data_IF_314181494000
#
_entry.id   IF_314181494000
#
_cell.length_a   1.000
_cell.length_b   1.000
_cell.length_c   1.000
_cell.angle_alpha   90.00
_cell.angle_beta   90.00
_cell.angle_gamma   90.00
#
_symmetry.space_group_name_H-M   'P 1'
#
loop_
_entity.id
_entity.type
_entity.pdbx_description
1 polymer ?
#
# COMPACT_ATOMS: atom_id res chain seq x y z
N UNK A 1 9.75 39.83 43.55
CA UNK A 1 8.44 40.39 43.42
C UNK A 1 7.97 38.56 43.56
N UNK A 2 6.30 38.90 43.84
CA UNK A 2 5.78 37.57 43.88
C UNK A 2 4.94 37.40 42.92
N UNK A 3 5.31 36.54 41.57
CA UNK A 3 4.19 36.35 40.98
C UNK A 3 3.95 34.50 41.26
N UNK A 4 2.53 34.36 40.20
CA UNK A 4 1.79 33.56 40.14
C UNK A 4 2.05 32.92 38.71
N UNK A 5 2.36 31.19 38.19
CA UNK A 5 2.44 30.99 37.65
C UNK A 5 1.50 29.51 37.44
N UNK A 6 0.54 29.68 36.92
CA UNK A 6 -0.69 28.77 36.14
C UNK A 6 -0.59 27.61 36.09
N UNK A 7 -0.25 26.19 36.46
CA UNK A 7 0.12 24.76 35.72
C UNK A 7 -1.25 24.82 34.81
N UNK A 8 -0.72 23.74 33.38
CA UNK A 8 -1.32 22.81 32.70
C UNK A 8 -2.66 22.30 33.73
N UNK A 9 -2.48 21.50 34.58
CA UNK A 9 -3.11 21.16 35.49
C UNK A 9 -3.96 22.16 36.57
N UNK A 10 -3.87 23.43 35.66
CA UNK A 10 -4.93 24.12 36.33
C UNK A 10 -4.28 25.05 38.23
N UNK A 11 -3.17 24.23 38.83
CA UNK A 11 -2.32 24.46 39.89
C UNK A 11 -1.37 25.79 39.95
N UNK A 12 -1.85 26.90 41.00
CA UNK A 12 -0.54 27.94 40.57
C UNK A 12 0.19 27.70 41.29
N UNK A 13 1.24 28.00 41.66
CA UNK A 13 2.84 28.04 42.07
C UNK A 13 2.73 29.65 42.13
N UNK A 14 3.57 29.86 43.34
CA UNK A 14 3.58 31.31 43.84
C UNK A 14 5.59 31.30 43.54
N UNK A 15 6.15 31.90 42.98
CA UNK A 15 7.86 32.68 42.26
C UNK A 15 8.17 33.93 43.17
N UNK A 16 9.22 33.76 43.92
CA UNK A 16 9.46 34.90 44.64
C UNK A 16 11.30 35.24 43.50
N UNK A 17 10.61 36.35 42.43
CA UNK A 17 12.29 36.65 41.43
C UNK A 17 12.04 37.67 41.59
N UNK A 18 13.60 38.46 40.86
CA UNK A 18 13.59 39.71 40.71
C UNK A 18 12.80 39.65 39.20
N UNK A 19 12.46 41.28 39.85
CA UNK A 19 12.30 42.47 38.12
C UNK A 19 13.41 42.09 36.58
N UNK A 20 14.63 42.12 37.50
CA UNK A 20 15.86 42.03 36.36
C UNK A 20 16.00 40.57 35.85
N UNK A 21 15.33 39.32 36.55
CA UNK A 21 15.57 37.92 36.44
C UNK A 21 14.73 37.57 34.70
N UNK A 22 15.48 36.88 33.65
CA UNK A 22 15.21 36.22 32.68
C UNK A 22 14.13 35.64 32.93
N UNK A 23 12.89 35.23 31.82
CA UNK A 23 12.15 34.69 31.82
C UNK A 23 12.79 32.87 31.51
N UNK A 24 13.33 32.98 31.32
CA UNK A 24 14.39 31.52 31.41
C UNK A 24 14.56 31.12 32.63
N UNK A 25 15.35 31.74 32.90
CA UNK A 25 15.85 31.51 34.81
C UNK A 25 14.59 31.18 35.43
N UNK A 26 13.47 32.16 35.87
CA UNK A 26 11.71 31.48 36.49
C UNK A 26 12.03 30.05 35.98
N UNK A 27 11.98 29.88 34.09
CA UNK A 27 11.64 28.22 34.10
C UNK A 27 12.06 27.61 34.42
N UNK A 28 13.43 27.78 34.81
CA UNK A 28 14.56 26.34 35.51
C UNK A 28 14.10 26.42 37.18
N UNK A 29 13.67 27.67 37.64
CA UNK A 29 13.05 27.42 38.84
C UNK A 29 11.92 26.38 38.99
N UNK A 30 11.37 26.32 37.71
CA UNK A 30 10.23 25.27 37.61
C UNK A 30 10.22 23.89 36.80
N UNK A 31 11.79 23.08 36.62
CA UNK A 31 12.44 22.19 35.79
C UNK A 31 11.79 20.98 36.77
N UNK A 32 11.56 20.73 37.77
CA UNK A 32 11.18 19.75 38.82
C UNK A 32 9.56 19.82 38.35
N UNK A 33 8.95 20.49 37.69
CA UNK A 33 7.05 20.15 37.13
C UNK A 33 7.56 19.38 35.79
N UNK A 34 8.29 20.19 34.56
CA UNK A 34 8.58 19.89 33.37
C UNK A 34 10.00 20.27 32.85
N UNK A 35 10.24 20.08 32.01
CA UNK A 35 11.39 20.59 31.70
C UNK A 35 11.10 21.46 31.00
N UNK A 36 12.28 22.38 31.23
CA UNK A 36 12.66 24.12 30.62
C UNK A 36 12.25 24.23 29.61
N UNK A 37 12.79 23.40 28.81
CA UNK A 37 12.88 23.01 27.30
C UNK A 37 11.35 23.11 26.70
N UNK A 38 10.77 22.62 27.29
CA UNK A 38 9.09 22.36 27.18
C UNK A 38 8.04 23.20 27.57
N UNK A 39 8.46 24.17 28.24
CA UNK A 39 7.64 25.30 28.85
C UNK A 39 7.91 26.45 28.17
N UNK A 40 6.86 26.90 27.53
CA UNK A 40 6.33 28.59 27.04
C UNK A 40 5.10 29.50 28.04
N UNK A 41 5.95 30.39 28.39
CA UNK A 41 5.09 31.51 29.90
C UNK A 41 4.50 32.28 28.73
N UNK A 42 2.65 32.55 28.91
CA UNK A 42 2.10 33.28 28.58
C UNK A 42 1.65 34.32 29.76
N UNK A 43 1.68 35.78 29.00
CA UNK A 43 1.24 36.73 30.13
C UNK A 43 0.71 37.59 28.92
N UNK A 44 -0.71 38.25 29.62
CA UNK A 44 -1.52 39.06 28.22
C UNK A 44 -1.79 38.37 27.58
N UNK A 45 -2.21 37.01 27.34
CA UNK A 45 -2.30 36.31 26.14
C UNK A 45 -1.01 36.50 24.71
N UNK A 46 -0.03 36.81 25.37
CA UNK A 46 1.51 37.10 24.61
C UNK A 46 2.17 35.82 25.46
N UNK A 47 3.17 34.85 24.06
CA UNK A 47 4.56 33.91 24.71
C UNK A 47 5.64 34.78 25.17
N UNK A 48 6.17 35.07 26.03
CA UNK A 48 7.26 35.97 26.75
C UNK A 48 8.83 34.93 25.88
N UNK A 49 9.32 35.90 25.60
CA UNK A 49 10.91 35.23 25.21
C UNK A 49 11.62 34.98 26.52
N UNK A 50 12.44 33.63 26.61
CA UNK A 50 13.28 33.05 27.22
C UNK A 50 13.77 34.13 28.02
N UNK A 51 14.46 34.59 26.64
CA UNK A 51 16.01 35.89 27.13
C UNK A 51 15.79 37.09 27.29
N UNK A 52 14.08 37.87 27.66
CA UNK A 52 13.28 39.36 28.15
C UNK A 52 13.41 39.11 29.57
N UNK A 53 13.33 40.15 30.17
CA UNK A 53 13.65 40.28 31.34
C UNK A 53 12.28 40.14 31.95
N UNK A 54 11.73 39.95 33.47
CA UNK A 54 10.62 40.15 33.64
C UNK A 54 10.03 41.66 33.37
N UNK A 55 10.53 42.55 33.83
CA UNK A 55 10.10 43.59 33.55
C UNK A 55 10.44 44.38 31.96
N UNK A 56 10.94 44.11 31.41
CA UNK A 56 10.48 43.83 29.67
C UNK A 56 8.94 43.67 29.03
N UNK A 57 9.36 42.33 29.58
CA UNK A 57 7.95 41.32 29.44
C UNK A 57 6.78 42.34 29.88
N UNK A 58 6.66 43.15 31.06
CA UNK A 58 5.77 44.11 31.31
C UNK A 58 5.15 43.36 32.73
N UNK A 59 6.00 42.15 33.52
CA UNK A 59 5.21 41.34 34.39
C UNK A 59 5.85 42.58 35.58
N UNK A 60 4.70 42.35 36.61
CA UNK A 60 4.68 43.36 37.75
C UNK A 60 4.80 42.47 38.94
N UNK A 61 4.45 43.06 39.83
CA UNK A 61 4.06 42.38 41.37
C UNK A 61 2.99 41.88 41.33
N UNK A 62 2.53 40.50 41.85
CA UNK A 62 1.29 39.74 41.83
C UNK A 62 0.85 39.40 40.29
N UNK A 63 1.72 39.72 39.25
CA UNK A 63 1.32 39.13 37.92
C UNK A 63 0.79 37.43 38.15
N UNK A 64 -0.02 37.03 36.82
CA UNK A 64 -0.47 35.70 36.98
C UNK A 64 0.40 35.26 35.37
N UNK A 65 1.13 34.14 35.72
CA UNK A 65 1.79 34.14 34.21
C UNK A 65 0.59 32.43 34.01
N UNK A 66 0.62 31.92 32.70
CA UNK A 66 -0.04 30.71 32.36
C UNK A 66 1.07 29.95 31.80
N UNK A 67 1.75 28.85 32.76
CA UNK A 67 2.36 27.99 31.58
C UNK A 67 1.52 26.97 31.06
N UNK A 68 2.25 26.83 29.73
CA UNK A 68 1.48 25.97 28.15
C UNK A 68 2.69 25.37 28.02
N UNK A 69 2.35 24.11 27.86
CA UNK A 69 3.21 22.82 27.35
C UNK A 69 3.14 23.03 25.62
N UNK A 70 4.72 23.66 25.78
CA UNK A 70 5.30 23.16 23.68
C UNK A 70 4.87 21.43 23.88
N UNK A 71 3.85 21.26 22.93
CA UNK A 71 4.31 20.17 22.09
C UNK A 71 4.93 19.93 21.70
N UNK A 72 6.52 19.42 21.89
CA UNK A 72 7.15 19.27 20.78
C UNK A 72 7.18 18.23 19.75
N UNK A 73 6.41 18.67 18.71
CA UNK A 73 6.94 17.59 17.71
C UNK A 73 8.54 18.10 17.53
N UNK A 74 9.22 16.54 17.76
CA UNK A 74 10.41 16.33 17.88
C UNK A 74 11.30 17.67 17.53
N UNK A 75 12.41 18.05 18.67
CA UNK A 75 13.13 18.68 17.77
C UNK A 75 14.19 17.61 18.23
N UNK A 76 14.43 17.83 16.28
CA UNK A 76 16.00 17.39 15.79
C UNK A 76 17.15 17.44 17.16
N UNK A 77 17.51 16.10 17.67
CA UNK A 77 18.22 15.73 18.18
C UNK A 77 18.81 15.21 16.63
N UNK A 78 20.31 15.79 16.17
CA UNK A 78 20.69 15.43 14.87
C UNK A 78 20.43 13.79 14.99
N UNK A 79 19.27 13.15 13.69
CA UNK A 79 19.27 11.75 13.98
C UNK A 79 20.34 11.49 13.43
N UNK A 80 21.44 10.79 14.17
CA UNK A 80 22.21 9.63 13.31
C UNK A 80 21.71 9.04 11.28
N UNK A 81 21.33 9.71 10.79
CA UNK A 81 20.76 9.63 9.46
C UNK A 81 20.33 8.04 9.69
N UNK A 82 18.89 8.30 9.99
CA UNK A 82 18.04 6.95 10.30
C UNK A 82 17.77 6.43 9.01
N UNK A 83 18.57 5.45 8.63
CA UNK A 83 18.50 4.53 7.45
C UNK A 83 17.39 4.59 6.95
N UNK A 84 16.00 5.16 6.32
CA UNK A 84 15.24 4.34 5.96
C UNK A 84 15.44 3.27 5.50
N UNK A 85 14.57 2.05 5.84
CA UNK A 85 13.95 0.91 5.70
C UNK A 85 13.32 0.60 3.82
N UNK A 86 14.50 0.21 3.23
CA UNK A 86 13.33 -0.18 1.85
C UNK A 86 11.89 -1.12 1.79
N UNK A 87 10.82 -1.09 0.97
CA UNK A 87 9.66 -1.09 1.12
C UNK A 87 9.45 -1.71 -0.74
N UNK A 88 9.20 -3.10 -0.31
CA UNK A 88 8.94 -3.47 -1.80
C UNK A 88 7.87 -4.35 -1.76
N UNK A 89 6.56 -4.12 -2.81
CA UNK A 89 5.58 -4.66 -2.71
C UNK A 89 6.07 -5.77 -3.83
N UNK A 90 5.53 -7.10 -3.68
CA UNK A 90 6.12 -7.69 -5.01
C UNK A 90 5.01 -8.37 -5.19
N UNK A 91 4.39 -7.66 -6.53
CA UNK A 91 3.04 -7.63 -7.69
C UNK A 91 3.39 -8.76 -8.50
N UNK A 92 2.10 -9.61 -9.40
CA UNK A 92 2.07 -10.63 -10.16
C UNK A 92 2.74 -10.43 -11.63
N UNK A 93 2.64 -8.50 -11.83
CA UNK A 93 2.82 -7.50 -12.83
C UNK A 93 3.52 -6.72 -12.63
N UNK A 94 3.53 -5.79 -11.60
CA UNK A 94 4.05 -5.25 -11.17
C UNK A 94 4.93 -4.95 -9.92
N UNK A 95 6.15 -4.62 -9.89
CA UNK A 95 6.84 -4.11 -8.63
C UNK A 95 6.90 -2.87 -8.46
N UNK A 96 6.64 -2.86 -7.17
CA UNK A 96 6.97 -1.24 -6.32
C UNK A 96 8.15 -1.36 -5.22
N UNK A 97 8.61 0.03 -5.49
CA UNK A 97 9.91 -0.09 -4.54
C UNK A 97 10.12 1.41 -4.12
N UNK A 98 10.23 1.84 -3.16
CA UNK A 98 10.62 2.80 -2.16
C UNK A 98 11.06 3.14 -0.68
N UNK A 99 11.34 4.03 -0.15
CA UNK A 99 11.79 4.11 0.97
C UNK A 99 10.45 4.58 1.91
N UNK A 100 10.69 3.74 3.40
CA UNK A 100 9.88 4.24 4.58
C UNK A 100 9.88 5.40 4.75
N UNK A 101 8.36 6.00 4.61
CA UNK A 101 8.31 7.32 5.49
C UNK A 101 7.77 8.18 3.51
N UNK A 102 8.04 8.18 2.60
CA UNK A 102 7.24 8.28 1.64
C UNK A 102 6.23 8.00 0.90
N UNK A 103 5.35 9.27 0.05
CA UNK A 103 3.88 9.03 -0.17
C UNK A 103 3.47 8.36 -1.42
N UNK A 104 4.48 7.57 -1.94
CA UNK A 104 4.19 6.95 -3.16
C UNK A 104 5.46 6.19 -3.41
N UNK A 105 5.58 5.13 -3.84
CA UNK A 105 6.88 4.47 -4.32
C UNK A 105 7.44 4.82 -5.45
N UNK A 106 8.50 5.31 -5.40
CA UNK A 106 9.81 6.12 -5.87
C UNK A 106 10.06 5.01 -7.51
N UNK A 107 9.78 3.71 -7.61
CA UNK A 107 9.76 3.20 -8.64
C UNK A 107 8.89 2.21 -8.64
N UNK A 108 7.99 2.22 -9.89
CA UNK A 108 6.89 1.04 -10.20
C UNK A 108 7.35 0.66 -11.80
N UNK A 109 7.98 -0.82 -11.61
CA UNK A 109 8.60 -1.47 -12.88
C UNK A 109 7.22 -2.89 -13.44
N UNK A 110 7.54 -3.68 -14.36
CA UNK A 110 7.11 -4.94 -14.51
C UNK A 110 8.09 -6.14 -13.97
N UNK A 111 7.12 -6.88 -13.46
CA UNK A 111 7.78 -8.21 -12.75
C UNK A 111 7.88 -9.25 -13.73
N UNK A 112 9.16 -8.93 -14.61
CA UNK A 112 9.63 -9.53 -15.84
C UNK A 112 10.42 -9.73 -16.05
N UNK A 113 11.53 -10.83 -15.98
CA UNK A 113 12.68 -11.31 -16.41
C UNK A 113 13.11 -11.68 -17.83
N UNK A 114 13.18 -11.06 -18.58
CA UNK A 114 14.47 -11.09 -19.96
C UNK A 114 15.21 -11.96 -20.09
N UNK A 115 15.53 -13.32 -20.58
CA UNK A 115 16.48 -14.19 -21.16
C UNK A 115 17.03 -13.89 -22.57
N UNK A 116 18.55 -13.61 -22.87
CA UNK A 116 18.48 -13.82 -24.61
C UNK A 116 18.35 -15.06 -25.12
N UNK A 117 17.70 -15.12 -26.46
CA UNK A 117 17.51 -16.54 -26.77
C UNK A 117 18.62 -16.78 -27.04
N UNK A 118 19.14 -18.19 -27.51
CA UNK A 118 20.06 -18.73 -27.49
C UNK A 118 21.45 -18.46 -28.68
N UNK A 119 20.44 -18.48 -29.97
CA UNK A 119 21.13 -18.22 -30.65
C UNK A 119 21.43 -16.32 -30.80
N UNK A 120 20.92 -15.66 -30.17
CA UNK A 120 21.07 -14.41 -30.10
C UNK A 120 22.55 -14.07 -29.32
N UNK A 121 22.50 -15.09 -28.22
CA UNK A 121 23.77 -14.69 -27.20
C UNK A 121 25.10 -15.09 -27.73
N UNK A 122 24.96 -16.06 -28.67
CA UNK A 122 25.94 -16.68 -29.59
C UNK A 122 26.36 -15.72 -30.50
N UNK A 123 25.52 -14.96 -31.34
CA UNK A 123 25.76 -13.91 -32.44
C UNK A 123 26.15 -12.75 -32.17
N UNK A 124 25.95 -12.39 -30.47
CA UNK A 124 26.35 -10.44 -29.80
C UNK A 124 26.81 -10.99 -28.70
N UNK A 125 28.22 -10.45 -28.98
CA UNK A 125 29.07 -11.00 -27.67
C UNK A 125 28.94 -10.05 -26.89
N UNK A 126 28.19 -8.54 -26.74
CA UNK A 126 27.72 -7.95 -25.95
C UNK A 126 26.71 -7.78 -25.29
N UNK A 127 25.60 -8.51 -25.47
CA UNK A 127 24.15 -8.67 -25.09
C UNK A 127 24.22 -8.85 -23.69
N UNK A 128 23.11 -8.31 -22.57
CA UNK A 128 23.64 -8.54 -20.95
C UNK A 128 22.85 -10.25 -20.65
N UNK A 129 23.20 -10.71 -19.36
CA UNK A 129 22.70 -12.04 -19.59
C UNK A 129 21.24 -12.12 -18.98
N UNK A 130 20.80 -10.73 -18.58
CA UNK A 130 19.53 -10.62 -18.77
C UNK A 130 19.07 -9.49 -18.11
N UNK A 131 17.80 -9.07 -18.94
CA UNK A 131 16.87 -7.93 -18.70
C UNK A 131 15.78 -8.08 -17.76
N UNK A 132 15.45 -6.82 -17.16
CA UNK A 132 14.11 -6.55 -15.85
C UNK A 132 13.45 -5.68 -16.45
N UNK A 133 12.16 -5.89 -16.44
CA UNK A 133 11.29 -4.41 -16.31
C UNK A 133 11.47 -3.97 -17.30
N UNK A 134 10.88 -2.86 -17.65
CA UNK A 134 10.76 -1.89 -19.27
C UNK A 134 11.95 -2.36 -19.78
N UNK A 135 13.25 -2.44 -19.48
CA UNK A 135 14.45 -3.08 -20.62
C UNK A 135 13.96 -4.48 -21.36
N UNK A 136 13.00 -5.44 -20.36
CA UNK A 136 12.90 -6.48 -20.92
C UNK A 136 12.07 -6.28 -21.88
N UNK A 137 10.50 -5.86 -21.74
CA UNK A 137 9.83 -5.07 -22.02
C UNK A 137 10.15 -4.80 -23.71
N UNK A 138 11.03 -3.85 -23.58
CA UNK A 138 11.43 -2.84 -24.71
C UNK A 138 12.34 -3.63 -26.05
N UNK A 139 12.94 -4.79 -25.25
CA UNK A 139 13.91 -5.99 -26.04
C UNK A 139 12.96 -6.89 -26.43
N UNK A 140 11.83 -7.11 -26.16
CA UNK A 140 10.72 -8.72 -26.04
C UNK A 140 11.27 -9.73 -27.01
N UNK A 141 11.56 -9.61 -28.07
CA UNK A 141 11.47 -9.20 -29.77
C UNK A 141 12.87 -10.33 -29.64
N UNK A 142 13.59 -10.05 -29.09
CA UNK A 142 14.80 -10.54 -28.81
C UNK A 142 14.95 -11.34 -27.32
N UNK A 143 14.41 -11.57 -26.46
CA UNK A 143 14.29 -12.23 -25.31
C UNK A 143 12.63 -13.43 -25.13
N UNK A 144 13.41 -14.28 -23.93
CA UNK A 144 12.74 -14.98 -23.58
C UNK A 144 11.73 -13.89 -22.23
N UNK A 145 10.74 -14.18 -22.08
CA UNK A 145 10.14 -13.57 -21.39
C UNK A 145 10.02 -14.15 -20.34
N UNK A 146 9.88 -13.87 -19.24
CA UNK A 146 9.29 -14.89 -17.82
C UNK A 146 8.72 -14.25 -16.82
N UNK A 147 7.70 -14.06 -16.19
CA UNK A 147 7.04 -13.95 -14.91
C UNK A 147 7.08 -14.92 -13.45
N UNK A 148 8.27 -14.33 -12.81
CA UNK A 148 8.32 -15.15 -11.77
C UNK A 148 7.49 -15.29 -10.65
N UNK A 149 6.46 -14.71 -10.43
CA UNK A 149 5.14 -14.51 -9.63
C UNK A 149 4.04 -14.89 -10.52
N UNK A 150 3.10 -15.92 -10.25
CA UNK A 150 2.03 -16.44 -10.80
C UNK A 150 1.17 -16.10 -10.02
N UNK A 151 0.11 -15.83 -10.14
CA UNK A 151 -1.46 -15.81 -8.95
C UNK A 151 -1.44 -15.35 -7.45
N UNK A 152 0.06 -14.41 -7.14
CA UNK A 152 0.59 -14.10 -5.74
C UNK A 152 1.85 -14.59 -5.56
N UNK A 153 1.98 -15.89 -6.03
CA UNK A 153 2.80 -17.17 -5.83
C UNK A 153 4.23 -16.84 -6.66
N UNK A 154 5.55 -16.51 -5.98
CA UNK A 154 6.83 -16.83 -6.55
C UNK A 154 6.76 -18.02 -7.13
N UNK A 155 7.26 -18.29 -8.33
CA UNK A 155 7.49 -19.92 -9.26
C UNK A 155 8.85 -20.14 -9.30
N UNK A 156 9.73 -18.97 -9.73
CA UNK A 156 10.99 -19.05 -10.16
C UNK A 156 11.75 -17.70 -9.40
N UNK A 157 12.49 -18.55 -8.29
CA UNK A 157 13.38 -17.65 -7.18
C UNK A 157 14.05 -17.37 -7.81
N UNK A 158 15.56 -17.81 -8.50
CA UNK A 158 16.43 -17.09 -9.63
C UNK A 158 16.04 -15.51 -10.40
N UNK A 159 14.82 -15.93 -11.16
CA UNK A 159 14.16 -14.88 -11.69
C UNK A 159 13.41 -13.73 -10.83
N UNK A 160 13.23 -14.24 -9.77
CA UNK A 160 12.54 -13.35 -8.68
C UNK A 160 13.80 -12.36 -7.74
N UNK A 161 15.13 -12.95 -7.59
CA UNK A 161 16.24 -12.10 -7.26
C UNK A 161 16.51 -11.44 -8.19
N UNK A 162 17.17 -11.40 -9.83
CA UNK A 162 16.89 -10.58 -10.27
C UNK A 162 16.22 -9.42 -10.36
N UNK A 163 15.05 -9.42 -10.28
CA UNK A 163 14.00 -8.26 -9.83
C UNK A 163 14.32 -7.70 -8.42
N UNK A 164 14.39 -8.17 -7.72
CA UNK A 164 15.20 -7.45 -6.49
C UNK A 164 16.23 -7.13 -6.59
N UNK A 165 17.21 -7.52 -7.36
CA UNK A 165 18.83 -6.63 -7.55
C UNK A 165 18.24 -5.25 -8.34
N UNK A 166 17.25 -5.62 -9.43
CA UNK A 166 16.65 -4.50 -10.01
C UNK A 166 16.37 -3.48 -9.38
N UNK A 167 15.32 -4.01 -8.19
CA UNK A 167 14.90 -2.99 -7.37
C UNK A 167 15.74 -1.61 -6.72
N UNK A 168 16.43 -2.72 -6.09
CA UNK A 168 17.61 -2.38 -5.06
C UNK A 168 18.79 -1.34 -5.80
N UNK A 169 19.14 -2.16 -6.54
CA UNK A 169 20.59 -1.34 -7.46
C UNK A 169 20.68 -0.74 -8.73
N UNK A 170 19.84 -0.96 -9.57
CA UNK A 170 18.76 -0.03 -10.41
C UNK A 170 18.03 0.85 -10.71
N UNK A 171 16.87 0.70 -10.06
CA UNK A 171 15.73 1.57 -9.54
C UNK A 171 15.73 2.34 -8.15
N UNK A 172 16.32 1.91 -7.44
CA UNK A 172 16.63 2.93 -5.71
C UNK A 172 17.35 2.99 -5.43
N UNK A 173 18.88 3.13 -6.62
CA UNK A 173 20.58 2.65 -6.45
C UNK A 173 20.70 2.71 -4.46
N UNK A 174 20.14 1.89 -4.21
CA UNK A 174 20.19 1.75 -2.48
C UNK A 174 20.91 0.58 -2.16
N UNK A 175 21.69 0.84 -1.69
CA UNK A 175 22.75 -1.18 -1.16
C UNK A 175 21.47 -1.71 -0.04
N UNK A 176 21.05 -2.39 -0.80
CA UNK A 176 20.67 -3.60 0.77
C UNK A 176 21.39 -3.97 1.70
N UNK A 177 22.70 -4.03 2.16
CA UNK A 177 23.16 -4.11 3.15
C UNK A 177 23.36 -3.45 4.27
N UNK A 178 23.19 -2.00 3.92
CA UNK A 178 23.17 -0.63 4.50
C UNK A 178 21.48 -0.84 5.40
N UNK A 179 20.44 -1.22 4.64
CA UNK A 179 18.80 -0.98 5.39
C UNK A 179 18.17 -2.20 5.73
N UNK A 180 17.17 -2.28 6.22
CA UNK A 180 16.57 -2.85 6.51
C UNK A 180 15.37 -3.09 5.53
N UNK A 181 14.64 -4.28 4.94
CA UNK A 181 14.21 -4.47 4.09
C UNK A 181 12.44 -5.02 4.16
N UNK A 182 11.60 -4.42 3.71
CA UNK A 182 9.94 -4.96 4.03
C UNK A 182 9.86 -5.27 2.97
N UNK A 183 9.16 -7.06 2.53
CA UNK A 183 9.11 -7.47 1.73
C UNK A 183 7.46 -7.44 2.25
N UNK A 184 6.57 -7.51 0.98
CA UNK A 184 5.09 -8.28 0.91
C UNK A 184 5.01 -9.55 0.41
N UNK A 185 4.11 -10.05 1.06
CA UNK A 185 3.23 -11.58 0.36
C UNK A 185 2.13 -11.84 0.06
N UNK A 186 1.39 -12.31 -0.46
CA UNK A 186 0.41 -12.76 -0.98
C UNK A 186 -0.78 -13.17 0.41
N UNK A 187 -2.11 -13.12 0.61
CA UNK A 187 -2.66 -13.64 1.93
C UNK A 187 -2.47 -15.21 1.50
N UNK A 188 -2.13 -16.03 2.31
CA UNK A 188 -2.39 -17.90 2.50
C UNK A 188 -1.02 -18.23 1.86
N UNK A 189 0.18 -16.98 2.01
CA UNK A 189 1.55 -18.25 1.58
C UNK A 189 1.90 -18.95 1.48
N UNK A 190 2.46 -19.95 0.95
CA UNK A 190 3.39 -20.92 1.75
C UNK A 190 4.45 -20.62 3.11
N UNK A 191 5.04 -21.38 4.11
CA UNK A 191 5.83 -21.40 5.28
C UNK A 191 6.91 -21.54 4.06
N UNK A 192 7.24 -22.18 3.19
CA UNK A 192 8.40 -22.66 2.68
C UNK A 192 8.79 -21.33 1.60
N UNK A 193 7.83 -20.93 1.23
CA UNK A 193 8.17 -19.43 0.22
C UNK A 193 8.52 -18.51 1.16
N UNK A 194 7.88 -18.26 2.38
CA UNK A 194 8.30 -17.23 3.59
C UNK A 194 9.69 -17.10 3.79
N UNK A 195 10.25 -18.36 4.47
CA UNK A 195 11.33 -19.16 4.77
C UNK A 195 12.35 -18.93 3.24
N UNK A 196 12.37 -18.68 2.22
CA UNK A 196 13.06 -18.57 1.16
C UNK A 196 13.07 -17.09 0.49
N UNK A 197 11.91 -15.98 1.03
CA UNK A 197 12.35 -14.42 1.00
C UNK A 197 13.40 -14.36 1.94
N UNK A 198 13.17 -14.72 3.26
CA UNK A 198 13.62 -14.18 4.15
C UNK A 198 15.25 -14.83 4.23
N UNK A 199 15.35 -15.78 3.72
CA UNK A 199 16.51 -16.75 3.34
C UNK A 199 17.81 -15.94 2.48
N UNK A 200 16.96 -15.67 0.92
CA UNK A 200 17.74 -14.82 -0.12
C UNK A 200 17.80 -12.82 0.68
N UNK A 201 17.14 -12.55 1.08
CA UNK A 201 17.32 -10.75 2.12
C UNK A 201 18.18 -11.33 2.75
N UNK A 202 18.87 -11.95 4.10
CA UNK A 202 19.37 -12.31 5.09
C UNK A 202 20.73 -12.59 4.61
N UNK A 203 21.03 -13.98 3.73
CA UNK A 203 21.76 -14.31 2.94
C UNK A 203 22.70 -13.84 1.79
N UNK A 204 21.80 -13.70 0.55
CA UNK A 204 22.41 -12.88 -0.30
C UNK A 204 22.30 -11.73 -0.20
N UNK A 205 21.42 -10.95 -0.57
CA UNK A 205 21.32 -9.35 -0.40
C UNK A 205 21.94 -8.93 1.19
N UNK A 206 22.13 -10.03 2.51
CA UNK A 206 22.51 -9.82 3.43
C UNK A 206 22.29 -8.12 4.17
N UNK A 207 20.35 -8.11 4.18
CA UNK A 207 20.00 -7.11 4.44
C UNK A 207 20.43 -7.22 6.45
N UNK A 208 20.64 -6.11 6.60
CA UNK A 208 20.77 -6.17 8.04
C UNK A 208 19.48 -6.93 9.37
N UNK A 209 18.01 -6.70 8.76
CA UNK A 209 17.01 -6.76 8.79
C UNK A 209 15.84 -7.23 7.66
N UNK A 210 14.96 -8.13 8.25
CA UNK A 210 13.98 -7.90 7.22
C UNK A 210 12.48 -8.49 7.29
N UNK A 211 11.51 -7.96 7.08
CA UNK A 211 10.02 -8.37 7.72
C UNK A 211 9.04 -8.92 6.28
N UNK A 212 8.61 -9.66 6.94
CA UNK A 212 7.37 -9.94 5.41
C UNK A 212 6.18 -9.77 6.20
N UNK A 213 5.39 -8.64 5.24
CA UNK A 213 4.45 -8.30 5.45
C UNK A 213 3.06 -8.67 4.52
N UNK A 214 2.32 -8.92 5.31
CA UNK A 214 0.22 -9.75 4.28
C UNK A 214 0.07 -8.63 3.54
N UNK A 215 -0.14 -8.75 2.70
CA UNK A 215 -0.49 -6.95 1.41
C UNK A 215 -1.89 -6.76 1.64
N UNK A 216 -2.96 -7.58 2.53
CA UNK A 216 -4.02 -7.17 2.45
C UNK A 216 -3.95 -6.07 3.96
N UNK A 217 -3.18 -6.90 4.88
CA UNK A 217 -3.22 -6.11 6.37
C UNK A 217 -2.27 -4.80 5.98
N UNK A 218 -1.74 -4.38 5.45
CA UNK A 218 -0.82 -3.37 4.76
C UNK A 218 -2.08 -2.58 4.13
N UNK A 219 -2.49 -2.82 3.22
CA UNK A 219 -4.21 -1.73 2.44
C UNK A 219 -5.05 -1.52 3.82
N UNK A 220 -5.19 -2.07 4.43
CA UNK A 220 -5.76 -2.05 5.58
C UNK A 220 -5.21 -0.54 6.29
N UNK A 221 -3.78 -0.90 6.93
CA UNK A 221 -3.30 0.43 7.37
C UNK A 221 -3.31 1.43 6.61
N UNK A 222 -3.23 1.05 5.77
CA UNK A 222 -3.28 2.46 4.67
C UNK A 222 -4.57 3.33 4.74
N UNK A 223 -5.51 2.94 5.28
CA UNK A 223 -6.93 3.49 5.38
C UNK A 223 -6.84 4.17 6.82
N UNK A 224 -5.66 3.85 7.78
CA UNK A 224 -6.10 4.29 8.93
C UNK A 224 -7.17 3.35 10.33
N UNK A 225 -7.30 2.02 9.38
CA UNK A 225 -7.84 0.87 10.32
C UNK A 225 -7.39 -0.23 10.56
N UNK A 226 -7.98 -0.67 11.91
CA UNK A 226 -7.17 -1.83 12.68
C UNK A 226 -8.00 -3.36 12.32
N UNK A 227 -9.69 -3.09 12.22
CA UNK A 227 -10.39 -3.77 11.71
C UNK A 227 -11.16 -3.08 10.12
N UNK A 228 -11.05 -4.75 9.42
CA UNK A 228 -12.43 -4.33 7.89
C UNK A 228 -12.38 -5.74 7.10
N UNK A 229 -12.83 -5.59 5.76
CA UNK A 229 -12.34 -6.66 5.23
C UNK A 229 -11.66 -5.60 4.02
N UNK A 230 -10.96 -6.27 3.42
CA UNK A 230 -9.87 -5.75 2.65
C UNK A 230 -10.14 -6.43 1.12
N UNK A 231 -11.01 -6.18 -0.28
CA UNK A 231 -11.49 -6.65 -1.44
C UNK A 231 -9.64 -6.24 -2.17
N UNK A 232 -8.86 -6.93 -2.14
CA UNK A 232 -7.46 -6.73 -3.16
C UNK A 232 -7.90 -7.50 -4.64
N UNK A 233 -7.58 -6.43 -5.57
CA UNK A 233 -7.59 -7.00 -6.79
C UNK A 233 -6.83 -6.81 -7.85
N UNK A 234 -5.66 -7.46 -7.91
CA UNK A 234 -4.30 -7.28 -8.53
C UNK A 234 -4.46 -7.92 -10.23
N UNK A 235 -3.08 -8.04 -10.55
CA UNK A 235 -2.50 -8.46 -11.81
C UNK A 235 -3.22 -10.35 -11.91
N UNK A 236 -2.79 -11.09 -11.17
CA UNK A 236 -2.84 -12.50 -11.01
C UNK A 236 -4.14 -13.31 -10.29
N UNK A 237 -4.32 -12.30 -8.90
CA UNK A 237 -5.35 -13.06 -8.06
C UNK A 237 -6.18 -12.00 -7.71
N UNK A 238 -7.08 -12.14 -7.19
CA UNK A 238 -8.09 -11.42 -6.13
C UNK A 238 -8.33 -11.95 -4.83
N UNK A 239 -8.77 -11.12 -3.42
CA UNK A 239 -8.85 -11.65 -2.31
C UNK A 239 -10.03 -10.83 -1.67
N UNK A 240 -10.71 -11.45 -0.77
CA UNK A 240 -11.20 -11.12 0.28
C UNK A 240 -10.62 -11.31 1.76
N UNK A 241 -9.75 -10.64 2.49
CA UNK A 241 -9.41 -10.85 3.30
C UNK A 241 -10.06 -9.67 4.61
N UNK A 242 -10.32 -10.63 5.89
CA UNK A 242 -11.32 -10.21 6.78
C UNK A 242 -9.87 -9.98 7.98
N UNK A 243 -9.89 -8.86 8.51
CA UNK A 243 -8.70 -8.33 9.28
C UNK A 243 -9.70 -8.12 10.48
N UNK A 244 -9.25 -8.19 11.55
CA UNK A 244 -9.56 -7.44 13.51
C UNK A 244 -8.38 -7.26 13.97
N UNK A 245 -8.43 -6.51 14.79
CA UNK A 245 -7.67 -5.68 15.26
C UNK A 245 -6.00 -6.08 14.46
N UNK A 246 -6.03 -5.86 13.49
CA UNK A 246 -4.62 -5.92 12.76
C UNK A 246 -4.43 -7.45 12.19
N UNK A 247 -5.07 -8.67 12.43
CA UNK A 247 -4.60 -9.69 12.65
C UNK A 247 -5.98 -10.35 11.63
N UNK A 248 -5.42 -10.93 10.60
CA UNK A 248 -6.00 -11.02 9.50
C UNK A 248 -6.60 -12.35 10.09
N UNK A 249 -7.70 -13.02 9.41
CA UNK A 249 -8.55 -14.10 10.02
C UNK A 249 -8.06 -14.95 8.79
N UNK A 250 -7.27 -16.16 9.09
CA UNK A 250 -7.22 -17.14 7.91
C UNK A 250 -7.98 -17.94 7.25
N UNK A 251 -9.04 -18.23 8.30
CA UNK A 251 -10.06 -19.38 8.40
C UNK A 251 -11.47 -18.66 7.38
N UNK A 252 -11.03 -17.58 7.31
CA UNK A 252 -12.53 -16.67 6.16
C UNK A 252 -11.99 -15.90 5.39
N UNK A 253 -10.45 -15.98 4.96
CA UNK A 253 -9.59 -15.88 3.82
C UNK A 253 -10.44 -16.53 2.59
N UNK A 254 -11.15 -15.67 1.27
CA UNK A 254 -11.36 -15.98 0.24
C UNK A 254 -10.58 -15.50 -0.93
N UNK A 255 -10.04 -16.47 -2.00
CA UNK A 255 -9.02 -16.31 -2.48
C UNK A 255 -9.78 -16.68 -4.07
N UNK A 256 -10.05 -15.38 -5.15
CA UNK A 256 -10.36 -15.91 -6.29
C UNK A 256 -9.25 -16.13 -7.30
N UNK A 257 -9.04 -16.82 -8.21
CA UNK A 257 -7.79 -17.01 -8.99
C UNK A 257 -7.96 -16.45 -10.28
N UNK A 258 -8.57 -15.48 -10.17
CA UNK A 258 -8.70 -14.52 -11.44
C UNK A 258 -8.34 -13.07 -10.68
N UNK A 259 -8.10 -12.39 -11.92
CA UNK A 259 -7.66 -10.62 -11.44
C UNK A 259 -7.18 -9.97 -13.01
N UNK A 260 -6.61 -9.00 -13.05
CA UNK A 260 -6.48 -8.42 -14.79
C UNK A 260 -5.89 -8.94 -15.80
N UNK A 261 -5.04 -10.32 -14.97
CA UNK A 261 -4.61 -11.14 -16.62
C UNK A 261 -5.76 -11.76 -17.06
N UNK A 262 -6.80 -12.35 -16.37
CA UNK A 262 -8.19 -12.90 -17.46
C UNK A 262 -9.17 -11.87 -17.61
N UNK A 263 -8.83 -10.91 -16.96
CA UNK A 263 -9.92 -9.42 -17.54
C UNK A 263 -8.96 -8.43 -19.12
N UNK A 264 -8.20 -8.74 -19.18
CA UNK A 264 -7.59 -8.52 -20.50
C UNK A 264 -7.47 -9.42 -21.57
N UNK A 265 -7.48 -10.63 -21.30
CA UNK A 265 -7.76 -11.88 -21.66
C UNK A 265 -9.43 -12.26 -22.47
N UNK A 266 -10.14 -11.50 -21.07
CA UNK A 266 -11.88 -11.20 -21.59
C UNK A 266 -11.77 -10.41 -22.32
N UNK A 267 -10.68 -9.27 -22.06
CA UNK A 267 -10.95 -7.87 -22.99
C UNK A 267 -10.76 -8.35 -24.55
N UNK A 268 -9.58 -9.14 -24.95
CA UNK A 268 -9.44 -9.70 -26.58
C UNK A 268 -10.50 -10.50 -26.70
N UNK A 269 -11.30 -11.40 -26.16
CA UNK A 269 -12.54 -12.19 -26.86
C UNK A 269 -13.77 -11.08 -27.11
N UNK A 270 -13.62 -10.04 -26.10
CA UNK A 270 -15.18 -9.09 -26.55
C UNK A 270 -15.15 -8.21 -28.09
N UNK A 271 -12.99 -8.04 -27.89
CA UNK A 271 -12.64 -7.31 -29.43
C UNK A 271 -12.60 -7.95 -30.11
N UNK A 272 -12.48 -9.18 -30.06
CA UNK A 272 -12.89 -10.58 -31.17
C UNK A 272 -14.18 -10.49 -32.04
N UNK A 273 -14.90 -10.44 -30.65
CA UNK A 273 -16.26 -10.44 -31.47
C UNK A 273 -16.74 -9.34 -32.24
N UNK A 274 -16.10 -7.77 -32.15
CA UNK A 274 -16.22 -7.10 -33.00
C UNK A 274 -15.49 -6.46 -33.96
N UNK A 275 -15.18 -8.02 -35.00
CA UNK A 275 -13.89 -8.30 -35.93
C UNK A 275 -12.65 -7.64 -35.35
N UNK A 276 -12.28 -7.09 -34.09
CA UNK A 276 -10.60 -6.52 -33.95
C UNK A 276 -9.94 -7.57 -33.94
N UNK A 277 -8.76 -7.84 -34.29
CA UNK A 277 -7.55 -8.56 -34.45
C UNK A 277 -6.50 -8.47 -33.49
N UNK A 278 -5.90 -8.31 -32.34
CA UNK A 278 -5.23 -8.30 -31.97
C UNK A 278 -3.92 -9.46 -31.70
N UNK A 279 -3.38 -9.51 -31.93
CA UNK A 279 -2.80 -11.20 -32.20
C UNK A 279 -1.37 -10.91 -31.42
N UNK A 280 -0.49 -9.83 -31.66
CA UNK A 280 0.82 -9.40 -31.32
C UNK A 280 1.08 -9.37 -29.44
N UNK A 281 1.99 -9.40 -29.18
CA UNK A 281 2.08 -9.16 -27.72
C UNK A 281 1.88 -7.26 -27.26
N UNK A 282 2.32 -6.63 -28.35
CA UNK A 282 1.95 -5.06 -28.44
C UNK A 282 0.91 -4.72 -28.28
N UNK A 283 -0.03 -5.01 -28.93
CA UNK A 283 -1.54 -4.84 -29.64
C UNK A 283 -2.26 -5.71 -28.54
N UNK A 284 -1.82 -6.71 -28.03
CA UNK A 284 -2.01 -6.97 -26.46
C UNK A 284 -2.47 -5.83 -25.20
N UNK A 285 -0.92 -5.55 -24.82
CA UNK A 285 -0.51 -4.02 -23.88
C UNK A 285 -1.55 -2.84 -24.46
N UNK A 286 -1.52 -2.66 -25.65
CA UNK A 286 -2.78 -1.77 -25.84
C UNK A 286 -3.88 -2.07 -25.45
N UNK A 287 -4.87 -3.32 -25.61
CA UNK A 287 -5.59 -3.49 -24.65
C UNK A 287 -5.87 -3.22 -23.41
N UNK A 288 -4.82 -3.38 -22.95
CA UNK A 288 -4.60 -2.84 -20.97
C UNK A 288 -4.81 -1.74 -21.04
N UNK A 289 -4.13 -0.64 -21.84
CA UNK A 289 -4.10 0.62 -21.97
C UNK A 289 -5.78 1.11 -21.66
N UNK A 290 -6.16 0.59 -23.00
CA UNK A 290 -7.83 0.54 -23.10
C UNK A 290 -8.61 0.51 -22.00
N UNK A 291 -8.55 -0.91 -21.31
CA UNK A 291 -8.91 -1.31 -20.65
C UNK A 291 -9.01 -0.05 -18.94
N UNK A 292 -7.85 0.12 -18.85
CA UNK A 292 -8.00 1.09 -17.78
C UNK A 292 -8.29 2.01 -17.86
N UNK A 293 -7.77 3.30 -19.41
CA UNK A 293 -8.54 4.31 -19.32
C UNK A 293 -9.97 4.10 -20.24
N UNK A 294 -10.97 3.45 -20.36
CA UNK A 294 -12.24 3.51 -21.43
C UNK A 294 -12.94 2.71 -20.36
N UNK A 295 -12.83 1.66 -19.71
CA UNK A 295 -13.67 0.85 -18.91
C UNK A 295 -14.23 0.98 -17.30
N UNK A 296 -15.06 0.68 -17.23
CA UNK A 296 -16.02 1.55 -16.54
C UNK A 296 -16.78 0.83 -15.42
N UNK A 297 -17.40 0.42 -14.29
CA UNK A 297 -18.50 -0.27 -13.64
C UNK A 297 -20.10 0.46 -14.16
N UNK A 298 -21.06 -0.60 -14.36
CA UNK A 298 -22.55 -0.23 -14.45
C UNK A 298 -22.68 -0.37 -12.89
N UNK A 299 -23.69 0.20 -12.20
CA UNK A 299 -24.30 0.05 -11.37
C UNK A 299 -25.29 -0.72 -11.32
N UNK A 300 -26.24 -0.92 -12.78
CA UNK A 300 -26.95 -2.12 -13.56
C UNK A 300 -26.74 -2.19 -14.69
N UNK A 301 -26.22 -3.36 -14.88
CA UNK A 301 -25.43 -4.34 -16.07
C UNK A 301 -26.59 -4.22 -16.94
N UNK A 302 -27.59 -5.05 -17.05
CA UNK A 302 -29.00 -5.45 -17.57
C UNK A 302 -29.94 -3.93 -18.06
N UNK A 303 -29.50 -2.46 -17.21
CA UNK A 303 -30.13 -1.45 -17.81
C UNK A 303 -28.84 -0.77 -19.02
N UNK A 304 -27.37 -1.20 -18.44
CA UNK A 304 -26.68 -0.73 -18.99
C UNK A 304 -26.49 -1.40 -20.66
N UNK A 305 -26.93 -2.62 -20.63
CA UNK A 305 -26.86 -3.20 -21.67
C UNK A 305 -28.19 -2.90 -22.70
N UNK A 306 -28.84 -2.54 -22.06
CA UNK A 306 -30.42 -2.09 -22.73
C UNK A 306 -30.31 -0.64 -23.74
N UNK A 307 -29.52 0.25 -22.38
CA UNK A 307 -28.60 1.51 -23.35
C UNK A 307 -28.19 1.51 -24.48
N UNK A 308 -26.75 0.61 -24.45
CA UNK A 308 -25.92 0.29 -25.22
C UNK A 308 -26.28 -0.03 -26.38
N UNK A 309 -27.49 -0.73 -26.48
CA UNK A 309 -28.76 -1.33 -28.24
C UNK A 309 -29.18 -0.11 -28.66
N UNK A 310 -29.80 0.87 -27.39
CA UNK A 310 -30.95 1.90 -27.79
C UNK A 310 -30.32 3.30 -28.35
N UNK A 311 -29.21 3.55 -27.95
CA UNK A 311 -28.08 4.53 -27.80
C UNK A 311 -26.89 4.30 -28.28
N UNK A 312 -25.76 5.30 -28.77
CA UNK A 312 -24.63 5.05 -28.99
C UNK A 312 -23.72 5.75 -28.18
N UNK A 313 -24.33 6.50 -27.11
CA UNK A 313 -24.17 7.75 -25.53
C UNK A 313 -22.77 6.37 -25.16
N UNK A 314 -22.79 5.14 -24.94
CA UNK A 314 -21.70 4.61 -24.40
C UNK A 314 -20.60 4.16 -25.50
N UNK A 315 -20.63 4.37 -26.54
CA UNK A 315 -19.51 4.34 -27.76
C UNK A 315 -18.51 5.37 -27.29
N UNK A 316 -17.24 4.98 -27.35
CA UNK A 316 -15.99 6.42 -27.25
C UNK A 316 -15.22 5.80 -28.48
N UNK A 317 -14.17 6.49 -28.82
CA UNK A 317 -13.13 6.37 -29.81
C UNK A 317 -11.77 6.38 -29.17
N UNK A 318 -10.87 5.38 -29.55
CA UNK A 318 -9.47 5.25 -29.07
C UNK A 318 -8.84 5.16 -30.06
N UNK A 319 -7.63 6.22 -30.06
CA UNK A 319 -6.69 6.08 -30.74
C UNK A 319 -5.24 5.00 -30.63
N UNK A 320 -5.70 3.82 -31.29
CA UNK A 320 -4.16 3.43 -31.88
C UNK A 320 -2.80 3.52 -31.77
N UNK A 321 -1.77 2.92 -31.44
CA UNK A 321 -0.25 3.93 -31.62
C UNK A 321 0.14 3.65 -33.31
N UNK A 322 -0.52 3.42 -34.05
CA UNK A 322 -0.59 3.58 -35.79
C UNK A 322 -0.96 4.55 -36.14
N UNK A 323 -1.72 5.22 -34.99
CA UNK A 323 -2.98 6.14 -35.57
C UNK A 323 -4.40 5.97 -36.09
N UNK A 324 -4.59 4.52 -35.69
CA UNK A 324 -5.97 3.90 -36.35
C UNK A 324 -6.66 4.04 -35.11
N UNK A 325 -8.02 4.99 -35.39
CA UNK A 325 -9.04 5.19 -34.32
C UNK A 325 -10.21 4.02 -34.72
N UNK A 326 -10.35 3.54 -33.72
CA UNK A 326 -11.07 2.23 -33.50
C UNK A 326 -12.21 2.78 -32.09
N UNK A 327 -13.43 2.33 -32.38
CA UNK A 327 -14.41 2.43 -31.41
C UNK A 327 -15.02 1.80 -30.06
N UNK A 328 -14.87 1.75 -29.42
CA UNK A 328 -15.26 1.05 -27.96
C UNK A 328 -16.53 1.16 -27.40
N UNK A 329 -17.49 0.07 -27.43
CA UNK A 329 -18.83 0.72 -26.94
C UNK A 329 -18.99 -0.08 -25.60
N UNK A 330 -20.10 -1.01 -25.58
CA UNK A 330 -20.36 -2.13 -24.31
C UNK A 330 -18.96 -3.06 -23.64
N UNK A 331 -18.51 -2.97 -24.46
CA UNK A 331 -17.24 -3.74 -23.96
C UNK A 331 -16.60 -3.08 -22.78
N UNK A 332 -16.64 -1.80 -22.87
CA UNK A 332 -16.14 -0.77 -21.36
C UNK A 332 -16.64 -1.13 -20.13
N UNK A 333 -17.79 -1.67 -19.93
CA UNK A 333 -18.79 -2.32 -19.10
C UNK A 333 -19.16 -3.76 -18.85
N UNK A 334 -18.98 -4.33 -20.07
CA UNK A 334 -18.56 -5.99 -20.12
C UNK A 334 -17.60 -6.43 -19.38
N UNK A 335 -16.58 -6.05 -19.35
CA UNK A 335 -15.31 -6.34 -19.14
C UNK A 335 -15.09 -6.67 -17.79
N UNK A 336 -15.40 -5.12 -16.62
CA UNK A 336 -15.31 -5.25 -15.77
C UNK A 336 -16.13 -5.86 -14.86
N UNK A 337 -17.83 -6.35 -15.74
CA UNK A 337 -18.42 -7.26 -15.05
C UNK A 337 -18.38 -8.00 -14.62
N UNK A 338 -17.12 -8.93 -15.48
CA UNK A 338 -16.60 -10.11 -15.05
C UNK A 338 -16.39 -10.24 -13.17
N UNK A 339 -15.76 -9.16 -12.91
CA UNK A 339 -15.52 -9.11 -11.47
C UNK A 339 -16.72 -9.68 -10.68
N UNK A 340 -17.89 -9.00 -11.19
CA UNK A 340 -18.82 -9.95 -10.47
C UNK A 340 -19.68 -11.09 -11.02
N UNK A 341 -19.30 -11.49 -12.39
CA UNK A 341 -19.93 -12.40 -12.75
C UNK A 341 -18.57 -13.33 -13.43
N UNK A 342 -17.75 -14.00 -13.00
CA UNK A 342 -16.58 -14.88 -13.81
C UNK A 342 -17.03 -15.66 -14.72
N UNK A 343 -18.07 -16.32 -14.73
CA UNK A 343 -18.90 -17.09 -15.69
C UNK A 343 -18.89 -16.49 -16.59
N UNK A 344 -18.45 -15.38 -16.96
CA UNK A 344 -18.58 -14.55 -18.63
C UNK A 344 -16.78 -14.71 -19.28
N UNK A 345 -16.32 -15.12 -18.10
CA UNK A 345 -14.82 -15.73 -18.55
C UNK A 345 -14.14 -17.04 -18.65
N UNK A 346 -15.64 -17.49 -18.51
CA UNK A 346 -15.74 -19.40 -18.45
C UNK A 346 -14.94 -19.96 -16.80
N UNK A 347 -15.05 -18.96 -15.84
CA UNK A 347 -14.78 -19.34 -14.42
C UNK A 347 -15.99 -19.35 -14.10
N UNK A 348 -15.68 -20.79 -12.84
CA UNK A 348 -16.91 -21.44 -11.88
C UNK A 348 -16.80 -20.48 -10.65
N UNK A 349 -15.31 -19.34 -10.26
CA UNK A 349 -15.50 -18.88 -8.73
C UNK A 349 -16.70 -17.76 -8.78
N UNK A 350 -16.43 -17.69 -7.61
CA UNK A 350 -17.17 -16.33 -6.82
C UNK A 350 -17.50 -14.94 -7.35
N UNK A 351 -18.15 -14.29 -7.85
CA UNK A 351 -17.72 -12.59 -7.96
C UNK A 351 -16.82 -12.30 -6.45
N UNK A 352 -16.48 -10.95 -6.71
CA UNK A 352 -15.96 -10.26 -5.41
C UNK A 352 -16.72 -9.84 -4.79
N UNK A 353 -17.84 -9.88 -4.42
CA UNK A 353 -19.13 -9.28 -4.08
C UNK A 353 -19.30 -10.31 -3.24
N UNK A 354 -19.57 -11.55 -3.71
CA UNK A 354 -20.09 -12.56 -3.03
C UNK A 354 -19.08 -13.20 -1.94
N UNK A 355 -17.82 -13.24 -2.49
CA UNK A 355 -16.49 -13.90 -1.84
C UNK A 355 -16.48 -12.85 -0.38
N UNK A 356 -16.48 -11.64 -0.95
CA UNK A 356 -16.34 -10.46 0.10
C UNK A 356 -17.43 -10.51 1.25
N UNK A 357 -18.69 -10.85 1.04
CA UNK A 357 -19.91 -11.72 1.40
C UNK A 357 -19.47 -12.63 2.55
N UNK A 358 -19.25 -13.61 1.91
CA UNK A 358 -19.12 -15.47 2.05
C UNK A 358 -17.79 -15.09 2.91
N UNK A 359 -16.78 -14.31 2.96
CA UNK A 359 -15.84 -13.91 3.60
C UNK A 359 -16.15 -13.73 5.31
N UNK A 360 -17.00 -12.47 5.16
CA UNK A 360 -17.76 -12.04 6.37
C UNK A 360 -18.64 -13.14 6.89
N UNK A 361 -19.25 -13.73 6.42
CA UNK A 361 -20.18 -14.34 7.20
C UNK A 361 -19.13 -16.04 7.63
N UNK A 362 -18.18 -16.30 7.51
CA UNK A 362 -17.24 -17.12 7.84
C UNK A 362 -16.73 -16.62 9.34
N UNK A 363 -16.93 -15.56 9.36
CA UNK A 363 -16.10 -14.53 10.94
C UNK A 363 -17.40 -15.14 12.04
N UNK A 364 -16.84 -14.56 12.99
CA UNK A 364 -17.52 -14.50 13.98
C UNK A 364 -18.54 -13.64 13.84
N UNK A 365 -20.20 -13.80 14.33
CA UNK A 365 -21.29 -12.90 14.86
C UNK A 365 -20.56 -11.58 14.88
N UNK A 366 -19.93 -11.14 16.10
CA UNK A 366 -19.86 -9.86 17.33
C UNK A 366 -18.83 -8.90 16.08
N UNK A 367 -18.35 -9.32 15.38
CA UNK A 367 -16.93 -8.89 14.61
C UNK A 367 -17.43 -8.76 13.35
N UNK A 368 -18.37 -9.24 12.64
CA UNK A 368 -19.40 -8.88 11.47
C UNK A 368 -20.05 -7.57 10.99
N UNK A 369 -20.74 -6.72 11.77
CA UNK A 369 -20.65 -5.13 12.04
C UNK A 369 -19.58 -4.36 11.35
N UNK A 370 -18.18 -4.78 12.75
CA UNK A 370 -17.32 -3.65 12.56
C UNK A 370 -16.97 -4.22 10.96
N UNK A 371 -16.83 -5.33 10.47
CA UNK A 371 -15.74 -5.45 8.66
C UNK A 371 -16.93 -5.10 7.97
N UNK A 372 -18.13 -5.04 7.81
CA UNK A 372 -19.12 -4.57 6.85
C UNK A 372 -19.07 -3.28 6.87
N UNK A 373 -18.30 -2.54 8.04
CA UNK A 373 -18.40 -1.03 7.76
C UNK A 373 -17.02 -0.47 7.57
N UNK A 374 -16.03 -1.82 7.58
CA UNK A 374 -15.00 -1.17 6.75
C UNK A 374 -14.57 -2.09 6.03
N UNK A 375 -15.28 -1.80 4.47
CA UNK A 375 -14.65 -2.68 3.69
C UNK A 375 -13.94 -1.71 2.69
N UNK A 376 -12.66 -2.18 2.42
CA UNK A 376 -11.64 -1.17 1.92
C UNK A 376 -11.35 -2.25 0.77
N UNK A 377 -11.12 -1.02 -0.26
CA UNK A 377 -10.62 -1.56 -1.83
C UNK A 377 -9.41 -1.56 -1.92
N UNK A 378 -8.83 -2.24 -2.51
CA UNK A 378 -7.04 -2.34 -3.24
C UNK A 378 -6.85 -2.90 -3.89
N UNK A 379 -5.68 -2.02 -5.03
CA UNK A 379 -5.75 -2.94 -5.97
C UNK A 379 -5.69 -2.37 -7.25
N UNK A 380 -5.11 -2.81 -8.33
CA UNK A 380 -5.10 -1.91 -9.63
C UNK A 380 -6.80 -2.18 -10.35
N UNK A 381 -7.13 -2.95 -9.99
CA UNK A 381 -8.77 -3.28 -10.89
C UNK A 381 -9.91 -3.14 -9.83
N UNK A 382 -9.26 -2.79 -8.98
CA UNK A 382 -10.71 -1.91 -8.02
C UNK A 382 -10.41 -0.56 -8.83
N UNK A 383 -9.36 0.02 -9.09
CA UNK A 383 -9.83 1.45 -9.92
C UNK A 383 -10.75 1.41 -10.73
N UNK A 384 -11.29 0.82 -11.17
CA UNK A 384 -12.37 1.06 -11.89
C UNK A 384 -13.70 1.68 -11.88
N UNK A 385 -13.95 2.94 -12.48
CA UNK A 385 -14.81 3.85 -12.47
C UNK A 385 -16.65 3.43 -11.85
N UNK A 386 -17.42 3.60 -10.87
CA UNK A 386 -18.45 3.01 -10.40
C UNK A 386 -18.43 1.98 -9.54
N UNK A 387 -16.79 1.17 -9.23
CA UNK A 387 -17.01 0.05 -8.67
C UNK A 387 -17.25 -0.06 -7.16
N UNK A 388 -16.92 0.67 -6.49
CA UNK A 388 -17.07 1.27 -5.24
C UNK A 388 -18.76 1.23 -4.51
N UNK A 389 -19.57 1.94 -5.91
CA UNK A 389 -20.47 2.02 -5.16
C UNK A 389 -21.64 0.83 -5.67
N UNK A 390 -20.99 -0.05 -6.99
CA UNK A 390 -21.62 -1.50 -7.41
C UNK A 390 -21.40 -2.32 -6.30
N UNK A 391 -20.00 -2.21 -5.73
CA UNK A 391 -19.95 -3.11 -4.39
C UNK A 391 -20.64 -2.96 -3.54
N UNK A 392 -21.39 -1.69 -3.10
CA UNK A 392 -22.14 -1.50 -1.68
C UNK A 392 -23.19 -1.76 -2.15
N UNK A 393 -23.65 -1.89 -3.43
CA UNK A 393 -25.03 -2.57 -3.85
C UNK A 393 -25.06 -3.81 -3.72
N UNK A 394 -24.36 -4.67 -4.14
CA UNK A 394 -24.28 -5.87 -4.12
C UNK A 394 -24.03 -6.22 -2.93
N UNK A 395 -22.97 -6.09 -1.95
CA UNK A 395 -22.72 -6.53 -0.84
C UNK A 395 -24.19 -6.20 0.22
N UNK A 396 -24.91 -5.12 0.19
CA UNK A 396 -25.93 -4.64 0.65
C UNK A 396 -27.16 -5.44 0.42
N UNK A 397 -27.40 -5.85 -1.00
CA UNK A 397 -28.44 -7.05 -2.06
C UNK A 397 -27.97 -8.41 -0.62
N UNK A 398 -27.39 -8.45 -0.25
CA UNK A 398 -26.82 -10.23 0.26
C UNK A 398 -26.96 -10.13 1.64
N UNK A 399 -27.23 -8.92 2.48
CA UNK A 399 -27.04 -8.85 3.72
C UNK A 399 -27.81 -8.15 4.39
N UNK A 400 -28.47 -8.69 5.53
CA UNK A 400 -29.20 -8.58 6.57
C UNK A 400 -29.45 -6.76 6.46
N UNK A 401 -30.67 -6.04 6.53
CA UNK A 401 -30.33 -4.60 6.57
C UNK A 401 -30.52 -3.71 7.76
N UNK A 402 -30.19 -4.60 8.91
CA UNK A 402 -29.40 -4.67 10.28
C UNK A 402 -28.29 -3.63 10.04
N UNK A 403 -27.45 -4.21 8.84
CA UNK A 403 -25.98 -3.58 8.60
C UNK A 403 -25.25 -2.79 8.09
N UNK A 404 -25.12 -1.91 8.81
CA UNK A 404 -24.12 -0.52 7.65
C UNK A 404 -23.34 -1.19 7.49
N UNK A 405 -23.36 -0.66 5.63
CA UNK A 405 -22.30 -1.51 4.86
C UNK A 405 -21.42 0.34 3.95
N UNK A 406 -20.43 -0.07 4.70
CA UNK A 406 -19.65 1.34 3.88
C UNK A 406 -18.32 0.70 3.19
N UNK A 407 -18.61 1.13 1.77
CA UNK A 407 -16.88 0.73 0.87
C UNK A 407 -15.78 1.92 0.92
N UNK A 408 -15.11 1.78 0.85
CA UNK A 408 -13.75 2.32 1.14
C UNK A 408 -12.90 2.43 -0.05
N UNK A 409 -12.57 3.62 -0.74
CA UNK A 409 -11.87 3.88 -2.14
C UNK A 409 -10.77 4.70 -1.81
N UNK A 410 -9.56 4.72 -1.21
CA UNK A 410 -9.05 5.98 -1.67
C UNK A 410 -8.58 6.04 -2.60
N UNK A 411 -7.82 6.99 -2.89
CA UNK A 411 -7.84 7.34 -4.42
C UNK A 411 -5.99 6.86 -5.09
N UNK A 412 -5.35 7.01 -3.81
CA UNK A 412 -4.00 6.03 -4.37
C UNK A 412 -4.20 4.79 -4.07
N UNK A 413 -5.48 4.13 -3.96
CA UNK A 413 -5.79 2.44 -3.66
C UNK A 413 -4.72 1.86 -4.41
N UNK A 414 -4.34 1.64 -6.00
CA UNK A 414 -3.67 1.34 -6.57
C UNK A 414 -2.38 1.08 -5.93
N UNK A 415 -1.60 1.80 -4.75
CA UNK A 415 -0.42 1.48 -4.21
C UNK A 415 -1.03 1.56 -2.97
N UNK A 416 -1.86 1.40 -1.87
CA UNK A 416 -2.15 1.00 -0.64
C UNK A 416 -1.27 0.16 0.01
N UNK A 417 -0.79 -1.22 -0.26
CA UNK A 417 -0.24 -2.17 -0.18
C UNK A 417 1.04 -1.61 0.38
N UNK A 418 1.96 -0.97 -0.45
CA UNK A 418 3.07 -0.28 -0.57
C UNK A 418 3.23 1.19 0.59
N UNK A 419 1.93 1.84 0.50
CA UNK A 419 1.70 2.66 1.53
C UNK A 419 1.67 2.32 2.52
N UNK A 420 0.99 1.60 2.92
CA UNK A 420 0.80 1.00 4.51
C UNK A 420 2.34 0.24 4.38
N UNK A 421 3.11 -0.15 4.08
CA UNK A 421 3.96 -0.46 3.87
C UNK A 421 5.33 0.55 4.47
N UNK A 422 4.68 1.01 4.05
CA UNK A 422 5.80 2.60 4.02
C UNK A 422 5.80 3.36 5.45
N UNK A 423 4.49 3.09 5.92
CA UNK A 423 3.91 4.05 7.16
C UNK A 423 4.23 2.81 8.59
N UNK A 424 4.65 1.37 8.08
CA UNK A 424 4.68 0.26 9.13
C UNK A 424 5.63 0.78 9.51
N UNK A 425 6.57 0.53 8.33
CA UNK A 425 8.23 0.62 8.40
C UNK A 425 8.59 2.11 8.83
N UNK A 426 8.19 2.82 9.22
CA UNK A 426 8.47 3.92 9.66
C UNK A 426 7.86 4.15 11.12
N UNK A 427 7.20 3.31 11.75
CA UNK A 427 6.44 3.35 13.35
C UNK A 427 8.01 3.52 13.85
N UNK A 428 8.18 4.36 15.24
CA UNK A 428 9.36 3.38 16.28
C UNK A 428 8.81 2.27 16.82
N UNK A 429 7.28 2.16 17.11
CA UNK A 429 7.34 1.06 17.54
C UNK A 429 7.32 -0.64 16.98
N UNK A 430 7.69 -0.26 15.18
CA UNK A 430 8.19 -1.66 14.61
C UNK A 430 9.16 -1.68 14.36
N UNK A 431 10.35 -0.88 15.21
CA UNK A 431 11.32 -2.03 15.26
C UNK A 431 11.99 -2.72 15.53
N UNK A 432 11.32 -3.37 16.74
CA UNK A 432 10.90 -4.52 17.86
C UNK A 432 10.57 -6.11 16.74
N UNK A 433 9.93 -5.20 15.19
CA UNK A 433 9.38 -6.47 14.76
C UNK A 433 10.12 -6.93 13.57
N UNK A 434 11.25 -6.43 13.24
CA UNK A 434 12.20 -6.55 12.28
C UNK A 434 13.00 -8.17 12.46
N UNK A 435 13.46 -9.06 11.97
CA UNK A 435 14.00 -10.15 11.78
C UNK A 435 15.42 -9.62 11.62
N UNK A 436 16.22 -9.68 12.51
CA UNK A 436 17.80 -9.55 12.61
C UNK A 436 18.68 -10.22 11.74
N UNK A 437 19.86 -9.55 11.27
CA UNK A 437 20.57 -10.91 10.84
C UNK A 437 21.22 -11.94 12.26
N UNK A 438 21.32 -11.59 13.23
CA UNK A 438 21.58 -12.04 14.41
C UNK A 438 20.65 -13.28 14.90
N UNK A 439 19.18 -12.76 15.36
CA UNK A 439 17.84 -13.62 15.07
C UNK A 439 17.68 -14.56 14.51
N UNK A 440 18.17 -14.44 13.15
CA UNK A 440 18.25 -15.22 11.62
C UNK A 440 19.43 -16.71 11.99
N UNK A 441 20.66 -16.08 12.29
CA UNK A 441 21.74 -16.73 12.57
C UNK A 441 21.59 -18.01 13.40
N UNK A 442 20.85 -17.48 14.61
CA UNK A 442 19.96 -18.24 15.65
C UNK A 442 19.37 -19.26 15.59
N UNK A 443 18.25 -18.54 14.77
CA UNK A 443 17.15 -19.50 14.54
C UNK A 443 16.96 -20.37 13.38
N UNK A 444 17.35 -19.82 12.03
CA UNK A 444 17.42 -20.52 10.88
C UNK A 444 15.79 -19.43 10.41
N UNK A 445 15.62 -19.91 8.87
CA UNK A 445 14.55 -19.37 8.38
C UNK A 445 13.32 -19.52 8.87
N UNK A 446 13.33 -20.34 10.03
CA UNK A 446 11.80 -20.50 10.48
C UNK A 446 11.56 -19.18 11.45
N UNK A 447 12.44 -18.17 12.09
CA UNK A 447 12.14 -17.79 12.80
C UNK A 447 10.72 -16.38 12.10
N UNK A 448 11.04 -15.99 10.88
CA UNK A 448 9.78 -15.53 10.01
C UNK A 448 8.14 -15.81 10.43
N UNK A 449 8.12 -16.63 10.98
CA UNK A 449 7.02 -17.36 11.67
C UNK A 449 6.53 -16.99 13.24
N UNK A 450 8.24 -16.72 13.62
CA UNK A 450 7.63 -16.28 15.33
C UNK A 450 7.41 -14.72 15.02
N UNK A 451 7.31 -14.08 14.40
CA UNK A 451 7.50 -12.22 14.23
C UNK A 451 6.12 -12.42 13.46
N UNK A 452 5.81 -12.96 13.39
CA UNK A 452 4.13 -12.46 12.28
C UNK A 452 3.05 -11.95 13.20
N UNK A 453 2.26 -11.25 12.15
CA UNK A 453 1.04 -10.48 12.57
C UNK A 453 -0.26 -11.09 11.58
#
# INVERSE_FOLDING_TARGET
MQIFVTMPNGRAVVLDTASTSSVGEMCRSLDEVCPCSQMSIVYNGRPLLMDSSLADAGVSDESTLVLVLQLKGGEDEEDEDEIAALVVDNGSNTCKAGFAGEEEPRAVFLSIVGNPRDQLRIARKEMKDCYVGDEARNNRGNLSIRCPIEQGIVTNWDDMEKIWHHAFYNELRADPEERPILLTEAPMNSKSNREKMTQIMLETFKAPATYVANQAVLSLYSSGRNAGVVVDSGYGVSHAVPIFQGYALPHAIKRLKFGGRELNRHMLELFTERSYRFMTTEERETLRSIKEKLCYVAIDFESEMKKSKESKSVETTYELPDGQVITVGNERFRCPEALFKPSMMGLEDDGIDEATYKSVFKCDLDIRKELLHNIVLSGGNTMFDGLSKRMEKEVKSRTPQSYKIRVISQPERKYSVWIGGSILASLTTFQDRWITRTEYNESGPSIVHRKRF
#
